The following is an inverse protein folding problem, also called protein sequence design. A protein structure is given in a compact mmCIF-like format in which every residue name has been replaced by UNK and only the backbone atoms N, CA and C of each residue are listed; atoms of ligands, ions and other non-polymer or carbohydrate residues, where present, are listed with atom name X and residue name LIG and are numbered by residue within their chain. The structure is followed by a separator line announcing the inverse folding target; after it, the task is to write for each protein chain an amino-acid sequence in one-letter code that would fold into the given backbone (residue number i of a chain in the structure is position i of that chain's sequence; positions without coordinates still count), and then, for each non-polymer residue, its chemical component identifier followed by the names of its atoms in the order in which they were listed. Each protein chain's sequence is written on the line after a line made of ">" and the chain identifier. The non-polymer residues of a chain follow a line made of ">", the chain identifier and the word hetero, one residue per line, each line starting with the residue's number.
data_IF_626872043865
#
_entry.id   IF_626872043865
#
_cell.length_a   1.000
_cell.length_b   1.000
_cell.length_c   1.000
_cell.angle_alpha   90.00
_cell.angle_beta   90.00
_cell.angle_gamma   90.00
#
_symmetry.space_group_name_H-M   'P 1'
#
loop_
_entity.id
_entity.type
_entity.pdbx_description
1 polymer ?
#
# COMPACT_ATOMS: atom_id res chain seq x y z
N UNK A 1 5.52 -20.08 -23.19
CA UNK A 1 5.63 -18.60 -23.67
C UNK A 1 4.24 -17.92 -22.46
N UNK A 2 4.37 -16.95 -22.59
CA UNK A 2 3.45 -16.12 -21.48
C UNK A 2 2.55 -15.21 -21.65
N UNK A 3 1.77 -14.97 -21.65
CA UNK A 3 0.08 -14.83 -22.58
C UNK A 3 0.06 -13.18 -22.63
N UNK A 4 0.64 -12.31 -21.40
CA UNK A 4 0.71 -11.38 -21.52
C UNK A 4 2.46 -10.77 -21.06
N UNK A 5 2.93 -9.68 -21.87
CA UNK A 5 4.05 -8.81 -21.25
C UNK A 5 3.73 -7.51 -21.05
N UNK A 6 3.83 -6.88 -20.02
CA UNK A 6 4.35 -5.78 -19.49
C UNK A 6 5.34 -5.35 -18.88
N UNK A 7 5.51 -4.00 -18.63
CA UNK A 7 6.81 -3.16 -18.21
C UNK A 7 6.36 -2.32 -16.72
N UNK A 8 7.27 -2.49 -16.28
CA UNK A 8 7.25 -1.50 -14.20
C UNK A 8 7.44 -0.16 -14.82
N UNK A 9 6.12 0.37 -14.81
CA UNK A 9 6.26 1.97 -15.32
C UNK A 9 6.74 2.58 -13.92
N UNK A 10 6.11 2.29 -12.93
CA UNK A 10 6.82 3.13 -11.44
C UNK A 10 6.35 2.05 -10.37
N UNK A 11 7.07 2.25 -9.16
CA UNK A 11 7.47 1.79 -8.00
C UNK A 11 6.88 2.59 -6.54
N UNK A 12 5.50 1.97 -5.92
CA UNK A 12 5.89 2.42 -4.64
C UNK A 12 6.34 2.33 -3.45
N UNK A 13 6.70 3.09 -2.37
CA UNK A 13 6.36 2.78 -0.99
C UNK A 13 6.08 3.30 0.09
N UNK A 14 5.05 2.86 0.74
CA UNK A 14 4.40 3.89 1.94
C UNK A 14 4.58 3.47 3.21
N UNK A 15 5.92 3.83 3.77
CA UNK A 15 6.89 3.14 4.94
C UNK A 15 5.76 3.78 6.18
N UNK A 16 4.68 4.44 6.34
CA UNK A 16 3.69 4.49 7.38
C UNK A 16 2.52 4.11 6.66
N UNK A 17 1.71 3.17 7.68
CA UNK A 17 -0.25 2.61 6.99
C UNK A 17 -0.91 4.24 7.06
N UNK A 18 -1.59 4.57 6.04
CA UNK A 18 -2.28 5.50 5.47
C UNK A 18 -1.78 7.36 5.64
N UNK A 19 -0.21 7.19 5.48
CA UNK A 19 0.41 8.18 5.51
C UNK A 19 0.59 8.56 3.71
N UNK A 20 1.43 9.84 3.08
CA UNK A 20 1.87 9.45 2.20
C UNK A 20 3.06 8.50 2.03
N UNK A 21 2.97 8.17 0.25
CA UNK A 21 3.92 7.42 -0.18
C UNK A 21 5.11 8.15 -1.11
N UNK A 22 6.18 7.19 -1.07
CA UNK A 22 7.47 7.24 -1.94
C UNK A 22 7.30 6.84 -2.92
N UNK A 23 7.49 7.52 -4.26
CA UNK A 23 8.01 6.65 -5.58
C UNK A 23 8.97 6.75 -5.62
N UNK A 24 9.72 5.34 -5.98
CA UNK A 24 10.89 4.84 -6.34
C UNK A 24 11.57 4.51 -7.39
N UNK A 25 12.57 4.25 -7.89
CA UNK A 25 13.61 4.13 -9.29
C UNK A 25 13.56 2.31 -8.80
N UNK A 26 13.91 1.85 -7.83
CA UNK A 26 13.72 0.38 -7.49
C UNK A 26 13.56 0.12 -5.69
N UNK A 27 13.26 -0.96 -5.69
CA UNK A 27 12.88 -1.30 -4.03
C UNK A 27 13.61 -2.83 -3.95
N UNK A 28 13.90 -3.12 -2.87
CA UNK A 28 14.15 -4.85 -2.65
C UNK A 28 13.02 -5.25 -2.07
N UNK A 29 13.07 -7.12 -2.53
CA UNK A 29 11.43 -7.61 -2.52
C UNK A 29 11.66 -8.53 -1.05
N UNK A 30 10.82 -8.47 -0.29
CA UNK A 30 11.24 -9.07 1.01
C UNK A 30 10.13 -10.55 1.24
N UNK A 31 9.72 -10.90 1.90
CA UNK A 31 8.68 -11.65 2.16
C UNK A 31 7.24 -11.22 2.50
N UNK A 32 7.62 -9.84 2.90
CA UNK A 32 6.17 -9.09 3.25
C UNK A 32 6.07 -7.77 2.09
N UNK A 33 6.63 -7.93 0.93
CA UNK A 33 6.10 -7.07 -0.01
C UNK A 33 7.79 -6.46 -0.58
N UNK A 34 7.56 -4.99 -0.32
CA UNK A 34 8.57 -3.90 -0.77
C UNK A 34 9.54 -3.97 0.13
N UNK A 35 10.62 -3.40 0.71
CA UNK A 35 11.06 -3.18 1.85
C UNK A 35 11.01 -1.93 2.19
N UNK A 36 10.70 -1.57 3.37
CA UNK A 36 10.05 -0.40 4.26
C UNK A 36 8.44 -0.40 3.53
N UNK A 37 8.04 -1.13 3.08
CA UNK A 37 6.30 -0.63 3.03
C UNK A 37 5.88 -1.23 4.21
N UNK A 38 5.09 -0.30 4.62
CA UNK A 38 3.97 -0.26 5.89
C UNK A 38 4.74 -1.11 6.87
N UNK A 39 5.60 -0.77 7.48
CA UNK A 39 6.68 -0.95 8.26
C UNK A 39 6.43 -0.35 9.76
N UNK A 40 5.32 0.76 9.24
CA UNK A 40 5.33 1.78 10.32
C UNK A 40 3.65 1.68 10.49
N UNK A 41 3.28 1.81 11.51
CA UNK A 41 1.72 2.06 11.53
C UNK A 41 1.46 3.39 12.81
N UNK A 42 0.63 4.04 12.58
CA UNK A 42 0.23 5.15 13.76
C UNK A 42 -0.90 4.55 14.51
N UNK A 43 -1.28 4.37 16.05
CA UNK A 43 -2.06 4.13 17.03
C UNK A 43 -2.70 5.25 17.46
N UNK A 44 -4.17 4.95 18.58
CA UNK A 44 -4.21 5.87 19.16
C UNK A 44 -3.74 5.47 20.51
N UNK A 45 -4.32 6.07 21.78
CA UNK A 45 -3.55 5.53 22.72
C UNK A 45 -4.35 4.11 23.27
N UNK A 46 -5.32 3.46 22.90
CA UNK A 46 -5.61 2.24 23.24
C UNK A 46 -5.11 1.06 22.33
N UNK A 47 -4.03 0.98 21.30
CA UNK A 47 -3.12 0.81 20.58
C UNK A 47 -4.17 0.08 19.01
N UNK A 48 -5.27 0.85 18.92
CA UNK A 48 -5.89 0.46 17.67
C UNK A 48 -5.19 1.92 16.62
N UNK A 49 -5.31 0.95 15.31
CA UNK A 49 -4.39 1.52 13.98
C UNK A 49 -5.56 2.92 13.33
N UNK A 50 -5.03 4.26 12.68
CA UNK A 50 -5.43 4.64 12.65
C UNK A 50 -5.90 5.16 10.84
N UNK A 51 -6.69 5.86 10.73
CA UNK A 51 -6.49 5.55 8.97
C UNK A 51 -6.70 7.33 8.44
N UNK A 52 -6.37 7.33 7.33
CA UNK A 52 -7.02 8.60 6.32
C UNK A 52 -8.67 8.54 6.09
N UNK A 53 -9.33 7.72 6.71
CA UNK A 53 -10.89 7.27 6.59
C UNK A 53 -11.24 8.65 8.17
N UNK A 54 -10.57 8.31 9.16
CA UNK A 54 -11.30 8.81 10.68
C UNK A 54 -9.93 10.45 10.22
N UNK A 55 -8.77 10.44 9.66
CA UNK A 55 -8.47 11.93 9.94
C UNK A 55 -7.41 11.64 8.83
N UNK A 56 -8.54 12.75 7.42
CA UNK A 56 -7.48 12.61 6.02
C UNK A 56 -6.73 13.11 6.09
N UNK A 57 -6.13 14.42 6.56
CA UNK A 57 -5.11 15.01 6.66
C UNK A 57 -3.35 14.15 7.12
N UNK A 58 -4.02 12.63 7.45
CA UNK A 58 -2.68 12.05 7.89
C UNK A 58 -1.97 11.72 6.26
N UNK A 59 -3.05 12.11 5.22
CA UNK A 59 -2.13 11.82 3.91
C UNK A 59 -0.88 13.09 3.55
N UNK A 60 -0.87 13.82 4.43
CA UNK A 60 -0.05 14.96 4.08
C UNK A 60 1.41 14.99 4.98
N UNK A 61 1.09 13.41 5.97
CA UNK A 61 2.48 13.38 6.70
C UNK A 61 3.43 12.57 5.31
N UNK A 62 4.22 12.93 5.54
CA UNK A 62 5.54 12.47 3.92
C UNK A 62 6.16 12.29 5.31
N UNK A 63 6.51 10.61 4.94
CA UNK A 63 7.85 10.33 4.86
C UNK A 63 9.17 10.52 4.22
N UNK A 64 10.54 10.22 4.88
CA UNK A 64 11.49 10.20 3.93
C UNK A 64 12.95 9.42 4.54
N UNK A 65 13.40 8.37 3.83
CA UNK A 65 13.84 7.26 4.15
C UNK A 65 15.72 7.41 3.92
N UNK A 66 16.42 7.47 4.43
CA UNK A 66 17.80 7.16 4.54
C UNK A 66 18.15 6.28 4.85
N UNK A 67 19.51 6.00 5.07
CA UNK A 67 20.02 4.38 5.44
C UNK A 67 20.08 4.71 6.84
N UNK A 68 19.61 5.58 7.77
CA UNK A 68 19.81 5.46 9.13
C UNK A 68 18.66 5.97 9.98
N UNK A 69 17.68 6.43 8.87
CA UNK A 69 16.46 7.35 9.69
C UNK A 69 15.54 7.42 8.97
N UNK A 70 14.44 7.44 9.70
CA UNK A 70 12.94 7.79 9.00
C UNK A 70 12.77 8.86 9.20
N UNK A 71 12.36 10.07 8.28
CA UNK A 71 11.85 11.21 8.74
C UNK A 71 10.38 11.75 8.27
N UNK A 72 10.15 12.42 9.27
CA UNK A 72 8.11 12.87 8.99
C UNK A 72 8.52 14.18 8.94
N UNK A 73 7.76 14.79 7.83
CA UNK A 73 7.25 16.36 7.79
C UNK A 73 5.92 16.07 7.79
N UNK A 74 5.22 17.39 8.14
CA UNK A 74 3.63 17.79 7.81
C UNK A 74 3.80 19.63 7.59
N UNK A 75 2.30 20.05 6.91
CA UNK A 75 2.31 21.12 7.24
C UNK A 75 2.45 21.71 8.44
N UNK A 76 2.76 23.42 8.53
CA UNK A 76 2.92 23.54 10.10
C UNK A 76 3.28 23.05 11.06
N UNK A 77 4.29 22.23 11.00
CA UNK A 77 5.35 21.65 11.80
C UNK A 77 6.07 21.55 11.44
N UNK A 78 7.59 21.26 12.90
CA UNK A 78 9.17 21.24 12.17
C UNK A 78 9.18 19.72 11.89
N UNK A 79 10.23 19.32 10.72
CA UNK A 79 10.05 17.86 10.28
C UNK A 79 10.81 17.19 11.68
N UNK A 80 10.29 15.55 12.17
CA UNK A 80 11.17 15.09 12.88
C UNK A 80 12.18 13.87 12.60
N UNK A 81 13.01 13.40 12.95
CA UNK A 81 13.70 12.25 12.36
C UNK A 81 13.73 11.46 13.47
N UNK A 82 14.02 9.77 13.18
CA UNK A 82 13.63 8.53 14.12
C UNK A 82 14.20 7.76 13.59
N UNK A 83 15.55 7.78 14.28
CA UNK A 83 16.83 6.44 13.93
C UNK A 83 15.88 5.11 13.87
N UNK A 84 16.58 4.24 12.91
CA UNK A 84 15.69 3.10 11.93
C UNK A 84 16.18 2.03 12.59
N UNK A 85 17.39 2.35 13.92
CA UNK A 85 17.92 1.66 14.80
C UNK A 85 17.71 1.87 16.16
N UNK A 86 16.47 1.25 16.64
CA UNK A 86 15.70 1.20 18.55
C UNK A 86 15.66 0.56 18.70
N UNK A 87 16.36 0.39 20.26
CA UNK A 87 15.58 -0.30 20.70
C UNK A 87 14.60 -1.18 20.94
N UNK A 88 14.10 -2.37 21.09
CA UNK A 88 12.65 -2.67 20.86
C UNK A 88 12.15 -2.21 22.18
N UNK A 89 11.03 -1.87 21.86
CA UNK A 89 9.70 -1.17 22.81
C UNK A 89 8.68 -1.44 22.70
N UNK A 90 8.43 -3.23 22.98
CA UNK A 90 7.19 -3.36 22.95
C UNK A 90 5.71 -3.09 22.98
N UNK A 91 4.58 -3.25 22.73
CA UNK A 91 3.53 -2.40 22.39
C UNK A 91 2.33 -3.51 21.95
N UNK A 92 1.49 -3.89 22.56
CA UNK A 92 0.32 -4.44 21.50
C UNK A 92 -0.36 -3.22 21.12
N UNK A 93 -0.77 -3.97 19.82
CA UNK A 93 -1.47 -3.02 18.44
C UNK A 93 -2.52 -3.80 17.99
N UNK A 94 -3.50 -2.97 17.55
CA UNK A 94 -4.73 -3.93 16.63
C UNK A 94 -4.76 -2.92 15.08
N UNK A 95 -4.66 -4.16 14.27
CA UNK A 95 -4.97 -3.58 12.99
C UNK A 95 -5.81 -4.32 12.38
N UNK A 96 -7.21 -3.81 11.99
CA UNK A 96 -8.34 -4.55 11.86
C UNK A 96 -8.35 -5.27 12.55
N UNK A 97 -8.70 -6.90 12.67
CA UNK A 97 -8.80 -8.14 13.56
C UNK A 97 -8.07 -8.41 14.28
N UNK A 98 -6.53 -8.53 14.03
CA UNK A 98 -5.18 -8.86 14.10
C UNK A 98 -4.81 -7.76 15.47
N UNK A 99 -4.09 -8.58 16.16
CA UNK A 99 -3.74 -8.12 17.59
C UNK A 99 -2.47 -8.40 17.37
N UNK A 100 -1.45 -8.07 17.53
CA UNK A 100 -0.17 -8.00 17.66
C UNK A 100 1.01 -7.17 18.09
N UNK A 101 2.21 -7.62 18.19
CA UNK A 101 3.05 -7.04 18.92
C UNK A 101 3.82 -6.13 18.31
N UNK A 102 4.27 -5.03 18.33
CA UNK A 102 4.67 -3.46 17.73
C UNK A 102 5.93 -3.30 18.51
N UNK A 103 6.84 -2.44 17.84
CA UNK A 103 7.88 -1.15 18.43
C UNK A 103 7.59 -0.16 18.58
N UNK A 104 7.38 0.49 19.63
CA UNK A 104 6.84 2.17 20.22
C UNK A 104 8.43 2.59 19.56
N UNK A 105 7.89 4.24 18.92
CA UNK A 105 9.01 4.76 18.45
C UNK A 105 9.17 5.88 19.33
N UNK A 106 9.04 6.09 20.33
CA UNK A 106 9.13 6.85 21.39
C UNK A 106 8.55 7.98 21.82
N UNK A 107 8.36 8.92 22.79
CA UNK A 107 7.79 10.01 23.16
C UNK A 107 7.84 11.09 22.04
N UNK A 108 8.97 11.68 21.62
CA UNK A 108 9.24 12.41 20.66
C UNK A 108 8.53 12.86 19.15
N UNK A 109 8.26 11.43 18.69
CA UNK A 109 7.27 10.83 17.96
C UNK A 109 6.01 11.23 18.19
N UNK A 110 5.76 10.74 19.34
CA UNK A 110 3.99 11.03 20.19
C UNK A 110 4.11 12.87 19.72
N UNK A 111 4.97 13.47 20.71
CA UNK A 111 4.28 14.36 20.81
C UNK A 111 3.92 15.08 19.51
N UNK A 112 5.51 15.14 18.42
CA UNK A 112 4.94 15.41 17.26
C UNK A 112 3.71 15.27 16.23
N UNK A 113 3.02 13.99 16.97
CA UNK A 113 1.57 13.56 16.25
C UNK A 113 0.94 13.86 16.77
N UNK A 114 0.88 14.14 17.90
CA UNK A 114 -0.47 14.99 18.83
C UNK A 114 -0.13 16.30 18.52
N UNK A 115 0.93 16.83 18.03
CA UNK A 115 0.79 18.35 17.80
C UNK A 115 -0.01 18.73 16.21
N UNK A 116 0.53 17.61 15.35
CA UNK A 116 -0.01 17.44 13.57
C UNK A 116 -1.44 17.20 13.76
N UNK A 117 -1.69 16.06 14.21
CA UNK A 117 -3.00 15.77 14.05
C UNK A 117 -3.91 16.14 14.99
N UNK A 118 -4.10 17.32 16.00
CA UNK A 118 -4.41 18.28 16.84
C UNK A 118 -6.22 17.95 17.10
N UNK A 119 -6.09 16.46 17.39
CA UNK A 119 -7.48 16.09 17.97
C UNK A 119 -8.04 16.54 19.09
N UNK A 120 -8.33 17.06 19.89
CA UNK A 120 -8.79 17.02 21.46
C UNK A 120 -8.72 16.06 22.09
N UNK A 121 -7.94 15.97 23.20
CA UNK A 121 -8.34 14.61 24.08
C UNK A 121 -7.85 13.26 23.74
N UNK A 122 -6.96 13.36 22.53
CA UNK A 122 -6.43 11.72 21.77
C UNK A 122 -5.12 12.18 21.59
N UNK A 123 -4.35 10.86 21.91
CA UNK A 123 -2.94 11.11 21.79
C UNK A 123 -2.66 9.71 21.38
N UNK A 124 -1.42 9.61 19.98
CA UNK A 124 -0.97 8.87 19.14
C UNK A 124 0.15 8.48 19.26
N UNK A 125 0.76 7.29 18.86
CA UNK A 125 1.96 6.78 18.66
C UNK A 125 2.29 6.00 17.06
N UNK A 126 3.50 5.70 17.04
CA UNK A 126 4.18 5.47 15.94
C UNK A 126 4.57 4.02 16.40
N UNK A 127 4.28 3.25 15.56
CA UNK A 127 4.92 2.03 15.90
C UNK A 127 5.51 1.38 14.70
N UNK A 128 6.61 0.46 14.93
CA UNK A 128 7.09 -0.23 13.96
C UNK A 128 6.74 -1.51 14.55
N UNK A 129 6.42 -2.69 12.97
CA UNK A 129 6.42 -3.96 13.04
C UNK A 129 7.32 -4.67 13.81
N UNK A 130 7.17 -5.40 14.85
CA UNK A 130 8.27 -5.97 15.81
C UNK A 130 8.50 -7.14 14.95
N UNK A 131 9.91 -7.77 14.97
CA UNK A 131 10.64 -8.46 14.02
C UNK A 131 10.42 -9.95 14.71
N UNK A 132 9.39 -10.04 15.73
CA UNK A 132 9.11 -10.93 16.20
C UNK A 132 7.07 -11.40 15.72
N UNK A 133 6.80 -10.24 15.62
CA UNK A 133 5.35 -9.96 15.06
C UNK A 133 5.91 -11.47 13.50
N UNK A 134 4.12 -12.12 13.57
CA UNK A 134 4.00 -12.85 12.18
C UNK A 134 2.65 -12.38 12.30
N UNK A 135 2.38 -11.82 10.72
CA UNK A 135 0.89 -11.50 10.62
C UNK A 135 0.73 -12.10 9.37
N UNK A 136 -0.57 -13.16 9.17
CA UNK A 136 -0.67 -13.87 7.78
C UNK A 136 -1.60 -13.11 6.49
N UNK A 137 -1.77 -13.64 5.56
CA UNK A 137 -2.79 -12.71 4.45
C UNK A 137 -3.43 -14.18 4.60
N UNK A 138 -4.58 -13.64 4.19
CA UNK A 138 -5.69 -14.48 4.45
C UNK A 138 -6.02 -15.83 3.68
N UNK A 139 -5.68 -16.84 4.25
CA UNK A 139 -5.36 -17.94 3.86
C UNK A 139 -6.44 -18.84 2.31
N UNK A 140 -7.39 -18.69 3.08
CA UNK A 140 -8.96 -18.68 1.75
C UNK A 140 -8.55 -18.24 0.12
N UNK A 141 -7.91 -16.74 0.74
CA UNK A 141 -7.52 -16.33 -1.15
C UNK A 141 -5.56 -16.78 -1.46
N UNK A 142 -5.31 -17.35 -0.55
CA UNK A 142 -3.77 -17.68 -0.85
C UNK A 142 -3.77 -18.83 -1.12
N UNK A 143 -5.05 -20.06 -1.32
CA UNK A 143 -5.00 -20.97 -1.26
C UNK A 143 -4.63 -21.74 -0.39
N UNK A 144 -4.49 -21.27 0.60
CA UNK A 144 -3.51 -22.15 1.87
C UNK A 144 -1.61 -21.79 2.22
N UNK A 145 -1.52 -20.92 1.30
CA UNK A 145 -0.19 -20.19 1.05
C UNK A 145 0.27 -19.77 2.34
N UNK A 146 1.33 -19.94 3.27
CA UNK A 146 0.88 -18.80 4.68
C UNK A 146 2.44 -17.84 3.94
N UNK A 147 1.53 -16.78 3.14
CA UNK A 147 2.23 -15.24 3.22
C UNK A 147 2.47 -14.50 4.04
N UNK A 148 3.47 -13.95 4.47
CA UNK A 148 3.29 -12.96 5.57
C UNK A 148 3.34 -11.22 4.94
N UNK A 149 2.64 -10.81 6.05
CA UNK A 149 2.48 -9.25 5.47
C UNK A 149 2.84 -8.08 6.84
N UNK A 150 3.03 -7.05 6.73
CA UNK A 150 3.31 -6.44 8.29
C UNK A 150 1.67 -5.34 8.35
N UNK A 151 1.58 -4.15 8.27
CA UNK A 151 0.64 -3.23 8.54
C UNK A 151 -0.16 -2.87 6.97
N UNK A 152 0.58 -3.59 6.38
CA UNK A 152 -0.89 -3.63 5.03
C UNK A 152 -2.29 -3.98 5.56
N UNK A 153 -3.21 -3.79 4.38
CA UNK A 153 -4.55 -4.13 4.87
C UNK A 153 -4.74 -5.66 5.13
N UNK A 154 -4.21 -6.32 4.32
CA UNK A 154 -4.23 -7.80 4.42
C UNK A 154 -3.41 -8.75 3.34
N UNK A 155 -2.43 -8.10 2.21
CA UNK A 155 -1.90 -8.23 1.31
C UNK A 155 -0.13 -7.81 1.41
N UNK A 156 0.97 -8.49 0.57
CA UNK A 156 2.20 -7.83 0.69
C UNK A 156 2.32 -6.78 -0.25
N UNK A 157 1.84 -7.42 -1.53
CA UNK A 157 1.87 -5.60 -3.17
C UNK A 157 0.59 -5.84 -3.20
N UNK A 158 0.24 -4.91 -4.03
CA UNK A 158 -0.72 -4.29 -4.87
C UNK A 158 -0.17 -3.65 -6.27
N UNK A 159 -0.50 -4.74 -6.96
CA UNK A 159 -0.70 -4.34 -8.34
C UNK A 159 -1.53 -3.54 -9.49
N UNK A 160 -1.48 -2.48 -10.33
CA UNK A 160 -2.11 -2.13 -10.90
C UNK A 160 -1.44 -1.47 -12.38
N UNK A 161 -2.38 -1.66 -13.36
CA UNK A 161 -2.25 -1.39 -14.47
C UNK A 161 -2.22 0.42 -15.17
N UNK A 162 -0.99 0.86 -15.50
CA UNK A 162 -1.46 2.23 -15.34
C UNK A 162 -2.70 2.54 -16.82
N UNK A 163 -3.05 1.84 -17.48
CA UNK A 163 -4.41 1.85 -18.69
C UNK A 163 -5.43 1.71 -17.69
N UNK A 164 -5.57 0.85 -16.87
CA UNK A 164 -6.64 0.91 -15.71
C UNK A 164 -6.94 2.40 -15.11
N UNK A 165 -6.20 3.25 -14.90
CA UNK A 165 -5.92 4.31 -13.98
C UNK A 165 -6.55 5.73 -15.51
N UNK A 166 -5.75 5.39 -16.67
CA UNK A 166 -6.44 6.07 -18.02
C UNK A 166 -7.58 5.97 -18.42
N UNK A 167 -8.02 4.48 -18.05
CA UNK A 167 -9.91 4.71 -18.33
C UNK A 167 -10.68 5.12 -17.42
N UNK A 168 -10.05 4.93 -15.78
CA UNK A 168 -10.87 5.79 -14.97
C UNK A 168 -10.99 7.49 -15.20
N UNK A 169 -9.52 7.74 -15.26
CA UNK A 169 -9.36 9.22 -16.01
C UNK A 169 -10.42 9.43 -17.16
N UNK A 170 -10.52 8.55 -18.11
CA UNK A 170 -10.98 9.38 -19.06
C UNK A 170 -13.19 9.33 -18.76
N UNK A 171 -13.14 8.79 -17.73
CA UNK A 171 -14.72 8.39 -17.49
C UNK A 171 -14.54 9.38 -16.70
N UNK A 172 -13.91 9.62 -15.53
CA UNK A 172 -14.27 11.27 -14.48
C UNK A 172 -14.06 12.35 -15.56
N UNK A 173 -13.04 12.25 -16.33
CA UNK A 173 -13.34 13.83 -17.18
C UNK A 173 -14.56 13.53 -18.38
N UNK A 174 -15.12 12.63 -18.76
CA UNK A 174 -16.22 12.66 -19.67
C UNK A 174 -17.93 13.08 -18.81
N UNK A 175 -17.37 12.99 -17.31
CA UNK A 175 -18.53 13.09 -16.36
C UNK A 175 -17.98 14.77 -15.34
N UNK A 176 -17.41 15.40 -16.46
CA UNK A 176 -17.11 16.43 -15.59
C UNK A 176 -15.88 16.69 -14.55
N UNK A 177 -15.41 15.67 -13.97
CA UNK A 177 -14.25 15.64 -12.67
C UNK A 177 -13.08 15.32 -13.45
N UNK A 178 -12.24 16.43 -12.58
CA UNK A 178 -10.80 16.45 -12.81
C UNK A 178 -10.09 14.65 -12.87
N UNK A 179 -9.29 14.52 -13.41
CA UNK A 179 -8.73 13.34 -13.60
C UNK A 179 -7.54 13.18 -12.18
N UNK A 180 -7.57 11.94 -12.09
CA UNK A 180 -7.15 11.71 -10.60
C UNK A 180 -5.74 11.05 -10.55
N UNK A 181 -4.49 10.88 -9.75
CA UNK A 181 -3.25 10.17 -9.76
C UNK A 181 -3.23 8.58 -8.92
N UNK A 182 -2.46 8.40 -9.47
CA UNK A 182 -2.15 6.91 -9.28
C UNK A 182 -1.76 6.52 -7.66
N UNK A 183 -1.65 7.73 -6.85
CA UNK A 183 -1.15 7.44 -5.30
C UNK A 183 -2.59 7.66 -5.00
N UNK A 184 -3.70 7.65 -5.19
CA UNK A 184 -5.05 7.62 -4.34
C UNK A 184 -5.27 6.21 -4.59
N UNK A 185 -5.20 5.43 -4.99
CA UNK A 185 -5.30 3.80 -5.14
C UNK A 185 -3.79 3.14 -3.97
N UNK A 186 -2.80 3.60 -3.97
CA UNK A 186 -1.95 3.39 -3.25
C UNK A 186 -1.11 2.02 -3.37
N UNK A 187 -0.81 1.72 -4.78
CA UNK A 187 -0.29 0.39 -5.12
C UNK A 187 1.33 0.56 -4.90
N UNK A 188 1.98 -0.70 -5.41
CA UNK A 188 3.24 -1.01 -4.79
C UNK A 188 4.05 -0.85 -6.60
N UNK A 189 3.22 -1.34 -7.21
CA UNK A 189 3.40 -1.96 -8.23
C UNK A 189 2.59 -1.25 -9.91
N UNK A 190 2.93 -0.26 -10.42
CA UNK A 190 2.06 -0.42 -11.50
C UNK A 190 2.91 -0.60 -13.19
N UNK A 191 2.11 -1.45 -13.89
CA UNK A 191 2.78 -2.12 -15.19
C UNK A 191 1.79 -0.90 -16.13
N UNK A 192 2.80 -0.85 -17.31
CA UNK A 192 2.41 -0.65 -18.47
C UNK A 192 2.20 -1.45 -19.48
N UNK A 193 1.91 -0.86 -20.76
CA UNK A 193 1.68 -1.83 -22.21
C UNK A 193 1.17 -3.24 -21.49
N UNK A 194 0.11 -3.09 -21.20
CA UNK A 194 -0.92 -4.74 -20.82
C UNK A 194 -2.41 -3.55 -20.74
N UNK A 195 -3.51 -4.35 -21.27
CA UNK A 195 -4.82 -3.24 -21.33
C UNK A 195 -5.59 -3.10 -19.85
N UNK A 196 -5.93 -2.48 -20.30
CA UNK A 196 -7.19 -1.99 -18.50
C UNK A 196 -7.25 -3.26 -17.98
N UNK A 197 -7.09 -3.38 -16.30
CA UNK A 197 -7.25 -4.05 -15.83
C UNK A 197 -7.16 -5.27 -16.01
N UNK A 198 -5.72 -5.74 -16.93
CA UNK A 198 -5.28 -6.79 -17.19
C UNK A 198 -5.04 -7.78 -16.12
N UNK A 199 -4.76 -7.03 -14.48
CA UNK A 199 -3.93 -7.83 -12.99
C UNK A 199 -4.97 -8.02 -12.80
N UNK A 200 -6.57 -8.43 -13.23
CA UNK A 200 -7.55 -9.23 -12.81
C UNK A 200 -7.30 -10.14 -13.26
N UNK A 201 -7.01 -10.70 -14.15
CA UNK A 201 -6.49 -12.02 -15.18
C UNK A 201 -5.77 -12.49 -15.08
N UNK A 202 -4.49 -11.86 -13.97
CA UNK A 202 -3.45 -12.65 -14.17
C UNK A 202 -3.40 -13.47 -12.29
N UNK A 203 -2.92 -14.60 -12.38
CA UNK A 203 -2.97 -15.43 -11.55
C UNK A 203 -1.24 -15.26 -10.95
N UNK A 204 -0.43 -15.67 -11.89
CA UNK A 204 1.41 -15.37 -11.85
C UNK A 204 1.85 -14.06 -12.30
N UNK A 205 2.54 -13.33 -11.60
CA UNK A 205 3.61 -12.34 -12.63
C UNK A 205 4.71 -12.42 -12.22
N UNK A 206 5.65 -12.84 -13.31
CA UNK A 206 7.35 -12.94 -13.30
C UNK A 206 7.57 -11.76 -13.70
N UNK A 207 8.77 -11.02 -12.96
CA UNK A 207 9.02 -10.18 -12.94
C UNK A 207 11.03 -10.37 -13.17
N UNK A 208 11.43 -10.43 -14.70
CA UNK A 208 12.91 -10.17 -15.14
C UNK A 208 13.80 -9.26 -14.28
N UNK A 209 14.87 -9.31 -13.29
CA UNK A 209 15.87 -8.85 -12.92
C UNK A 209 16.97 -9.21 -13.11
N UNK A 210 18.19 -8.37 -13.08
CA UNK A 210 19.40 -8.43 -12.58
C UNK A 210 19.88 -9.18 -12.15
N UNK A 211 19.15 -10.43 -11.38
CA UNK A 211 19.56 -11.51 -10.85
C UNK A 211 18.92 -12.40 -10.75
N UNK A 212 18.12 -12.71 -11.76
CA UNK A 212 17.25 -13.52 -11.88
C UNK A 212 16.01 -13.23 -11.99
N UNK A 213 14.46 -13.88 -11.43
CA UNK A 213 13.81 -13.44 -11.77
C UNK A 213 12.70 -13.75 -10.06
N UNK A 214 11.73 -12.60 -10.03
CA UNK A 214 10.63 -12.37 -8.73
C UNK A 214 9.66 -12.86 -9.36
N UNK A 215 8.82 -13.42 -8.44
CA UNK A 215 7.41 -14.69 -9.10
C UNK A 215 6.44 -14.02 -7.67
N UNK A 216 5.82 -12.81 -8.22
CA UNK A 216 4.45 -12.13 -7.55
C UNK A 216 2.67 -13.59 -7.92
N UNK A 217 2.31 -13.92 -7.00
CA UNK A 217 1.37 -14.70 -6.66
C UNK A 217 -0.05 -13.44 -7.23
N UNK A 218 -0.69 -13.29 -7.65
CA UNK A 218 -1.70 -12.29 -7.87
C UNK A 218 -3.19 -13.04 -7.35
N UNK A 219 -3.74 -13.12 -5.97
CA UNK A 219 -4.79 -13.69 -5.57
C UNK A 219 -6.16 -13.12 -5.15
N UNK A 220 -6.01 -11.55 -4.93
CA UNK A 220 -7.44 -10.94 -4.62
C UNK A 220 -7.56 -10.30 -5.47
N UNK A 221 -9.07 -9.75 -5.96
CA UNK A 221 -9.18 -8.27 -6.55
C UNK A 221 -8.84 -7.26 -5.13
N UNK A 222 -8.34 -6.24 -5.40
CA UNK A 222 -8.26 -4.92 -4.10
C UNK A 222 -9.72 -4.58 -3.97
N UNK A 223 -10.68 -4.33 -2.95
CA UNK A 223 -11.29 -3.77 -2.31
C UNK A 223 -11.34 -2.49 -2.35
N UNK A 224 -11.99 -1.58 -2.80
CA UNK A 224 -11.48 -0.10 -2.26
C UNK A 224 -12.69 0.39 -1.60
N UNK A 225 -11.75 0.98 -0.58
CA UNK A 225 -12.94 1.55 0.76
C UNK A 225 -12.98 3.12 -0.15
N UNK A 226 -13.23 4.11 0.85
CA UNK A 226 -13.09 5.81 0.76
C UNK A 226 -11.69 6.35 0.69
N UNK A 227 -10.67 5.36 0.78
CA UNK A 227 -9.02 6.10 0.56
C UNK A 227 -9.02 7.14 -1.13
N UNK A 228 -9.77 6.17 -2.36
CA UNK A 228 -9.45 6.84 -3.33
C UNK A 228 -10.05 8.37 -3.42
N UNK A 229 -11.43 8.02 -2.69
CA UNK A 229 -12.34 9.50 -3.15
C UNK A 229 -11.70 10.48 -2.06
N UNK A 230 -10.47 10.19 -1.02
CA UNK A 230 -9.83 11.45 -0.44
C UNK A 230 -8.83 11.92 -1.14
N UNK A 231 -8.80 13.06 -1.87
CA UNK A 231 -7.70 14.17 -2.53
C UNK A 231 -6.23 14.32 -1.74
N UNK A 232 -5.13 13.90 -2.54
CA UNK A 232 -3.73 13.78 -1.47
C UNK A 232 -3.21 15.07 -1.16
N UNK A 233 -3.75 16.16 -1.89
CA UNK A 233 -3.23 17.62 -1.80
C UNK A 233 -3.82 18.04 -1.43
N UNK A 234 -5.28 17.78 -1.03
CA UNK A 234 -6.20 18.83 -0.46
C UNK A 234 -6.28 18.32 1.09
N UNK A 235 -7.13 17.12 1.05
CA UNK A 235 -6.98 15.92 2.19
C UNK A 235 -8.47 16.13 2.14
N UNK A 236 -9.31 16.66 1.03
CA UNK A 236 -11.10 16.49 1.23
C UNK A 236 -11.42 15.29 0.60
N UNK A 237 -12.39 14.44 1.22
CA UNK A 237 -13.02 13.41 0.47
C UNK A 237 -14.39 13.89 -0.46
N UNK A 238 -14.68 13.24 -1.38
CA UNK A 238 -15.31 13.46 -2.64
C UNK A 238 -15.69 12.13 -3.41
N UNK A 239 -17.37 11.35 -3.04
CA UNK A 239 -17.15 10.28 -3.61
C UNK A 239 -17.23 9.71 -5.16
N UNK A 240 -16.68 10.54 -6.16
CA UNK A 240 -16.29 10.30 -7.62
C UNK A 240 -15.83 10.08 -8.40
N UNK A 241 -14.65 9.46 -7.40
CA UNK A 241 -13.97 7.82 -7.83
C UNK A 241 -14.42 6.74 -7.75
N UNK A 242 -14.95 6.57 -6.45
CA UNK A 242 -15.61 5.43 -5.99
C UNK A 242 -16.95 5.17 -6.81
N UNK A 243 -17.62 6.58 -7.31
CA UNK A 243 -18.99 6.79 -8.03
C UNK A 243 -19.01 6.16 -9.31
N UNK A 244 -17.63 6.93 -9.86
CA UNK A 244 -17.13 6.52 -11.30
C UNK A 244 -16.68 4.55 -11.66
N UNK A 245 -16.03 4.24 -10.59
CA UNK A 245 -15.61 2.77 -10.51
C UNK A 245 -17.30 2.00 -10.18
N UNK A 246 -18.03 2.56 -9.49
CA UNK A 246 -19.01 1.02 -9.32
C UNK A 246 -19.66 0.61 -10.61
N UNK A 247 -20.19 1.65 -11.72
CA UNK A 247 -20.70 0.97 -12.77
C UNK A 247 -19.64 -0.41 -13.18
N UNK A 248 -18.65 -0.31 -13.14
CA UNK A 248 -17.72 -1.38 -14.28
C UNK A 248 -16.55 -2.08 -13.25
N UNK A 249 -16.14 -1.71 -11.97
CA UNK A 249 -15.60 -2.28 -11.42
C UNK A 249 -16.67 -3.17 -9.91
N UNK A 250 -17.34 -3.30 -10.20
CA UNK A 250 -17.78 -3.86 -8.94
C UNK A 250 -17.99 -5.39 -9.29
N UNK A 251 -17.53 -6.03 -8.45
CA UNK A 251 -16.96 -7.88 -8.44
C UNK A 251 -17.81 -8.40 -7.67
N UNK A 252 -18.73 -9.66 -8.11
CA UNK A 252 -19.38 -10.76 -7.56
C UNK A 252 -18.49 -11.43 -6.33
N UNK A 253 -16.96 -11.62 -7.10
CA UNK A 253 -16.07 -12.45 -6.53
C UNK A 253 -15.26 -12.18 -5.03
N UNK A 254 -15.97 -10.82 -4.73
CA UNK A 254 -15.53 -10.06 -3.42
C UNK A 254 -16.18 -9.44 -2.88
N UNK A 255 -17.90 -10.53 -3.17
CA UNK A 255 -19.04 -9.76 -2.53
C UNK A 255 -19.71 -8.50 -2.96
N UNK A 256 -19.55 -8.18 -4.51
CA UNK A 256 -20.04 -6.86 -4.79
C UNK A 256 -19.52 -5.60 -4.41
N UNK A 257 -18.22 -5.67 -4.05
CA UNK A 257 -17.41 -4.89 -4.00
C UNK A 257 -16.33 -4.15 -5.07
N UNK A 258 -16.45 -2.30 -5.26
CA UNK A 258 -15.46 -2.00 -5.78
C UNK A 258 -14.48 -2.19 -6.01
N UNK A 259 -14.10 -2.75 -7.17
CA UNK A 259 -12.34 -2.99 -6.78
C UNK A 259 -11.50 -2.14 -7.76
N UNK A 260 -10.08 -2.01 -7.74
CA UNK A 260 -9.32 -1.49 -8.49
C UNK A 260 -7.90 -2.21 -8.18
N UNK A 261 -7.51 -3.10 -9.05
CA UNK A 261 -6.11 -3.88 -8.91
C UNK A 261 -5.97 -4.79 -8.86
N UNK A 262 -5.24 -6.02 -8.41
CA UNK A 262 -5.14 -6.63 -7.65
C UNK A 262 -3.82 -7.16 -6.49
N UNK A 263 -4.52 -7.60 -5.31
CA UNK A 263 -3.20 -7.97 -4.39
C UNK A 263 -2.70 -9.10 -4.36
N UNK A 264 -1.48 -9.34 -3.99
CA UNK A 264 -0.37 -10.34 -4.51
C UNK A 264 0.32 -10.56 -2.91
N UNK A 265 0.90 -11.75 -3.22
CA UNK A 265 1.66 -12.47 -2.30
C UNK A 265 3.29 -12.85 -2.98
N UNK A 266 4.14 -12.62 -1.94
CA UNK A 266 5.93 -13.48 -2.69
C UNK A 266 5.98 -14.61 -2.37
N UNK A 267 5.96 -15.14 -3.95
CA UNK A 267 6.03 -16.40 -3.73
C UNK A 267 7.49 -17.00 -4.11
N UNK A 268 8.44 -16.12 -4.48
CA UNK A 268 9.45 -16.64 -4.93
C UNK A 268 10.61 -14.55 -5.16
N UNK A 269 12.14 -15.05 -5.11
CA UNK A 269 12.96 -13.94 -5.62
C UNK A 269 12.92 -13.17 -4.61
N UNK A 270 12.77 -13.29 -3.31
CA UNK A 270 13.04 -12.91 -2.02
C UNK A 270 14.59 -12.43 -2.18
N UNK A 271 14.72 -11.12 -1.82
CA UNK A 271 16.03 -10.40 -2.02
C UNK A 271 16.67 -10.07 -3.20
N UNK A 272 15.98 -10.21 -4.02
CA UNK A 272 16.17 -9.66 -5.16
C UNK A 272 15.73 -8.25 -5.42
N UNK A 273 16.54 -7.39 -6.16
CA UNK A 273 15.59 -5.58 -6.87
C UNK A 273 14.89 -5.75 -7.61
N UNK A 274 13.52 -4.82 -7.41
CA UNK A 274 12.35 -4.62 -8.64
C UNK A 274 13.02 -3.19 -8.82
N UNK A 275 13.09 -3.03 -10.13
CA UNK A 275 13.22 -1.93 -10.81
C UNK A 275 12.17 -1.04 -11.86
N UNK A 276 12.12 0.15 -11.65
CA UNK A 276 11.57 0.48 -12.74
C UNK A 276 12.24 0.31 -14.18
N UNK A 277 10.87 -0.32 -15.60
CA UNK A 277 11.69 -0.69 -16.50
C UNK A 277 11.67 -1.66 -16.84
N UNK A 278 11.59 -2.89 -15.16
CA UNK A 278 11.85 -4.18 -16.23
C UNK A 278 10.76 -4.85 -16.46
N UNK A 279 10.71 -5.94 -17.49
CA UNK A 279 9.73 -6.81 -17.69
C UNK A 279 9.37 -7.76 -16.73
N UNK A 280 7.87 -7.71 -16.97
CA UNK A 280 6.93 -8.28 -16.26
C UNK A 280 5.94 -8.68 -17.44
N UNK A 281 5.92 -10.36 -16.74
CA UNK A 281 5.21 -12.13 -17.80
C UNK A 281 4.49 -12.12 -16.89
N UNK A 282 2.93 -12.73 -17.36
CA UNK A 282 1.69 -13.47 -16.66
C UNK A 282 1.54 -14.47 -17.89
N UNK A 283 0.48 -15.09 -17.00
CA UNK A 283 -0.33 -16.22 -17.56
C UNK A 283 -1.40 -15.55 -17.21
N UNK A 284 -3.03 -15.60 -17.61
CA UNK A 284 -4.06 -15.64 -17.76
C UNK A 284 -4.69 -17.10 -16.51
N UNK A 285 -5.58 -16.75 -15.91
CA UNK A 285 -6.61 -17.26 -15.00
C UNK A 285 -7.49 -16.70 -15.02
N UNK A 286 -8.67 -17.37 -15.77
CA UNK A 286 -10.00 -17.06 -15.80
C UNK A 286 -10.99 -18.23 -14.72
N UNK A 287 -10.48 -18.19 -13.37
CA UNK A 287 -10.96 -18.74 -12.35
C UNK A 287 -11.97 -17.98 -11.66
#
# INVERSE_FOLDING_TARGET
>A
MADCTGVIAQLFIYPIKSCAGIEVTQAQLTATGLSMDREWMIVDQDGMFLTQRQIPHMVWITPALSSTTLTLSAPGVTSISIPLELPASPKQVTVWRDTLLGDDQGDAVAQWLDAYLAVPGKHYRLIRFSKEARRLSALDWTKGVEAVNKFSDGFAVQVVTQSALDELNSRLTSQGHEPVSMSRFRPNIVLKQLEAHAEDHLGELMIQTNQGSAQLNLVKPCPRCAIPDINPETAISSPEVNDTLRPYRTLARVDGAICFGMNGIVHAGIGQTLAVGQQAEGNYSFE
#
